data_IF_066936555130
#
_entry.id   IF_066936555130
#
_cell.length_a   1.000
_cell.length_b   1.000
_cell.length_c   1.000
_cell.angle_alpha   90.00
_cell.angle_beta   90.00
_cell.angle_gamma   90.00
#
_symmetry.space_group_name_H-M   'P 1'
#
loop_
_entity.id
_entity.type
_entity.pdbx_description
1 polymer ?
#
# COMPACT_ATOMS: atom_id res chain seq x y z
N UNK A 1 -11.49 -21.86 52.13
CA UNK A 1 -11.41 -22.48 51.36
C UNK A 1 -11.45 -21.50 49.53
N UNK A 2 -10.36 -21.48 49.60
CA UNK A 2 -9.97 -20.44 47.87
C UNK A 2 -10.13 -21.82 46.76
N UNK A 3 -11.13 -21.81 46.15
CA UNK A 3 -10.87 -22.41 44.90
C UNK A 3 -10.57 -21.55 44.07
N UNK A 4 -9.43 -21.99 43.51
CA UNK A 4 -8.39 -21.15 42.26
C UNK A 4 -9.44 -21.96 41.04
N UNK A 5 -10.01 -21.54 40.71
CA UNK A 5 -10.84 -21.91 39.26
C UNK A 5 -9.43 -21.76 38.32
N UNK A 6 -9.94 -22.93 38.15
CA UNK A 6 -8.61 -23.38 36.71
C UNK A 6 -8.73 -22.26 35.82
N UNK A 7 -7.73 -21.38 35.38
CA UNK A 7 -7.74 -20.35 34.16
C UNK A 7 -8.39 -21.51 33.12
N UNK A 8 -9.77 -20.59 32.30
CA UNK A 8 -10.07 -21.17 31.65
C UNK A 8 -9.70 -20.75 29.75
N UNK A 9 -8.98 -21.80 29.29
CA UNK A 9 -8.34 -21.26 27.90
C UNK A 9 -9.19 -21.01 26.52
N UNK A 10 -9.11 -19.75 26.18
CA UNK A 10 -9.86 -19.83 25.08
C UNK A 10 -9.07 -19.81 23.53
N UNK A 11 -9.70 -20.30 22.56
CA UNK A 11 -8.89 -19.87 21.03
C UNK A 11 -9.02 -18.32 20.89
N UNK A 12 -8.31 -17.64 19.95
CA UNK A 12 -8.62 -16.37 19.63
C UNK A 12 -10.02 -16.15 18.75
N UNK A 13 -10.26 -17.36 18.14
CA UNK A 13 -11.70 -17.35 17.52
C UNK A 13 -12.48 -16.84 18.63
N UNK A 14 -12.48 -18.11 19.90
CA UNK A 14 -13.74 -17.93 21.06
C UNK A 14 -13.42 -16.67 21.71
N UNK A 15 -12.63 -16.13 22.15
CA UNK A 15 -12.38 -14.58 22.36
C UNK A 15 -13.09 -13.53 21.38
N UNK A 16 -13.08 -13.68 20.40
CA UNK A 16 -13.83 -12.95 19.35
C UNK A 16 -15.03 -13.03 19.17
N UNK A 17 -15.35 -14.15 19.49
CA UNK A 17 -16.79 -14.05 19.24
C UNK A 17 -17.26 -13.52 20.78
N UNK A 18 -17.06 -14.26 22.19
CA UNK A 18 -17.15 -13.61 23.29
C UNK A 18 -17.03 -12.19 23.69
N UNK A 19 -16.70 -11.25 22.64
CA UNK A 19 -16.35 -9.69 22.80
C UNK A 19 -17.33 -9.55 21.45
N UNK A 20 -17.19 -9.93 20.45
CA UNK A 20 -18.30 -9.19 19.38
C UNK A 20 -19.43 -10.14 18.83
N UNK A 21 -19.59 -11.29 19.27
CA UNK A 21 -20.80 -11.70 19.08
C UNK A 21 -22.15 -11.48 19.66
N UNK A 22 -22.90 -12.25 19.23
CA UNK A 22 -24.74 -11.35 19.50
C UNK A 22 -24.99 -11.93 21.28
N UNK A 23 -24.20 -13.06 21.47
CA UNK A 23 -24.54 -13.65 23.02
C UNK A 23 -23.38 -13.12 24.56
N UNK A 24 -22.67 -11.66 24.05
CA UNK A 24 -21.84 -11.42 24.44
C UNK A 24 -22.05 -10.75 25.66
N UNK A 25 -21.30 -11.77 26.96
CA UNK A 25 -21.42 -10.81 28.14
C UNK A 25 -20.39 -10.31 28.81
N UNK A 26 -20.56 -8.53 29.27
CA UNK A 26 -19.87 -7.65 29.49
C UNK A 26 -19.14 -8.42 30.92
N UNK A 27 -19.13 -9.26 31.40
CA UNK A 27 -18.14 -10.02 32.64
C UNK A 27 -17.19 -10.37 31.57
N UNK A 28 -17.57 -11.55 31.58
CA UNK A 28 -16.89 -12.21 29.81
C UNK A 28 -15.37 -11.25 29.53
N UNK A 29 -16.22 -10.13 28.58
CA UNK A 29 -15.36 -9.25 27.71
C UNK A 29 -14.44 -8.75 28.59
N UNK A 30 -14.49 -8.38 30.20
CA UNK A 30 -13.85 -7.66 30.33
C UNK A 30 -13.00 -8.51 31.50
N UNK A 31 -12.96 -9.58 31.44
CA UNK A 31 -11.80 -10.79 31.72
C UNK A 31 -10.80 -11.45 30.86
N UNK A 32 -11.91 -11.02 29.48
CA UNK A 32 -10.83 -11.31 28.28
C UNK A 32 -10.06 -10.04 27.77
N UNK A 33 -10.76 -8.17 27.98
CA UNK A 33 -9.62 -7.80 27.87
C UNK A 33 -8.51 -7.27 28.96
N UNK A 34 -8.96 -7.61 30.05
CA UNK A 34 -8.03 -7.36 31.68
C UNK A 34 -6.74 -8.51 30.74
N UNK A 35 -6.97 -10.22 31.03
CA UNK A 35 -5.86 -10.85 30.70
C UNK A 35 -5.02 -10.53 29.59
N UNK A 36 -5.88 -10.12 28.18
CA UNK A 36 -5.13 -9.83 27.09
C UNK A 36 -3.92 -8.74 27.03
N UNK A 37 -4.74 -7.44 27.86
CA UNK A 37 -4.01 -6.26 27.82
C UNK A 37 -2.53 -6.70 29.26
N UNK A 38 -2.96 -7.11 30.18
CA UNK A 38 -1.77 -7.79 31.18
C UNK A 38 -0.74 -8.47 30.60
N UNK A 39 -1.04 -9.56 29.51
CA UNK A 39 -0.21 -10.04 28.84
C UNK A 39 0.73 -9.41 27.75
N UNK A 40 -0.29 -8.79 27.02
CA UNK A 40 0.65 -7.94 26.19
C UNK A 40 1.57 -7.07 26.94
N UNK A 41 1.28 -5.91 28.50
CA UNK A 41 2.07 -5.36 28.62
C UNK A 41 3.09 -5.54 29.22
N UNK A 42 3.17 -7.18 29.83
CA UNK A 42 4.42 -8.22 30.33
C UNK A 42 5.23 -8.58 29.10
N UNK A 43 4.62 -8.18 28.10
CA UNK A 43 5.75 -8.77 26.80
C UNK A 43 6.72 -7.90 26.60
N UNK A 44 7.76 -7.95 26.64
CA UNK A 44 8.46 -6.83 26.29
C UNK A 44 9.38 -7.28 25.15
N UNK A 45 8.80 -8.36 24.48
CA UNK A 45 9.03 -8.26 22.84
C UNK A 45 8.67 -7.47 21.72
N UNK A 46 9.33 -7.02 20.98
CA UNK A 46 8.65 -6.15 19.93
C UNK A 46 7.40 -6.49 19.36
N UNK A 47 8.02 -7.46 18.85
CA UNK A 47 6.99 -8.64 17.84
C UNK A 47 6.28 -9.29 19.22
N UNK A 48 6.05 -9.17 19.93
CA UNK A 48 5.44 -10.07 21.30
C UNK A 48 4.23 -10.72 20.88
N UNK A 49 3.77 -12.02 20.84
CA UNK A 49 2.38 -12.68 20.38
C UNK A 49 1.31 -12.07 21.10
N UNK A 50 1.86 -11.43 22.66
CA UNK A 50 0.59 -11.18 23.23
C UNK A 50 0.30 -10.06 22.45
N UNK A 51 1.13 -8.86 22.13
CA UNK A 51 0.80 -7.62 21.28
C UNK A 51 -0.11 -7.60 20.32
N UNK A 52 0.33 -8.80 19.47
CA UNK A 52 -0.66 -8.49 18.11
C UNK A 52 -1.86 -9.62 18.75
N UNK A 53 -1.90 -10.54 19.68
CA UNK A 53 -3.08 -11.07 20.67
C UNK A 53 -3.97 -9.31 20.67
N UNK A 54 -3.39 -8.59 21.21
CA UNK A 54 -4.24 -7.71 21.64
C UNK A 54 -5.27 -6.83 20.13
N UNK A 55 -3.63 -6.61 19.68
CA UNK A 55 -3.84 -5.78 18.04
C UNK A 55 -5.46 -6.64 17.52
N UNK A 56 -4.99 -7.68 17.75
CA UNK A 56 -6.08 -8.13 16.24
C UNK A 56 -7.71 -8.30 17.31
N UNK A 57 -7.36 -8.33 18.87
CA UNK A 57 -8.90 -8.26 18.90
C UNK A 57 -9.26 -7.07 19.39
N UNK A 58 -8.39 -5.55 19.08
CA UNK A 58 -8.78 -4.32 18.82
C UNK A 58 -9.44 -3.99 17.69
N UNK A 59 -9.03 -4.30 16.43
CA UNK A 59 -9.01 -4.21 15.33
C UNK A 59 -10.82 -3.64 15.00
N UNK A 60 -11.41 -4.45 15.28
CA UNK A 60 -13.29 -4.14 15.59
C UNK A 60 -13.67 -2.68 15.50
N UNK A 61 -12.82 -2.56 16.76
CA UNK A 61 -12.77 -1.35 17.34
C UNK A 61 -12.46 0.10 16.86
N UNK A 62 -11.47 -0.83 15.91
CA UNK A 62 -10.42 0.61 15.26
C UNK A 62 -11.20 0.95 13.65
N UNK A 63 -11.53 0.35 13.38
CA UNK A 63 -11.41 -0.29 11.89
C UNK A 63 -12.89 1.03 11.26
N UNK A 64 -13.74 1.21 12.02
CA UNK A 64 -15.11 2.26 11.73
C UNK A 64 -14.57 3.26 11.87
N UNK A 65 -13.16 3.70 12.64
CA UNK A 65 -12.38 5.32 12.71
C UNK A 65 -11.64 5.05 11.59
N UNK A 66 -10.88 4.32 11.50
CA UNK A 66 -10.05 4.07 10.27
C UNK A 66 -10.57 4.92 8.81
N UNK A 67 -11.68 3.56 8.85
CA UNK A 67 -12.67 4.10 7.47
C UNK A 67 -13.38 5.62 7.49
N UNK A 68 -13.88 6.45 8.46
CA UNK A 68 -13.88 7.47 8.38
C UNK A 68 -13.08 8.74 8.45
N UNK A 69 -12.27 8.37 8.83
CA UNK A 69 -10.61 9.35 8.81
C UNK A 69 -10.35 9.52 6.78
N UNK A 70 -9.96 7.99 6.72
CA UNK A 70 -9.48 7.66 5.14
C UNK A 70 -10.60 8.55 4.34
N UNK A 71 -11.86 8.37 4.71
CA UNK A 71 -13.09 8.94 3.68
C UNK A 71 -13.20 10.29 3.73
N UNK A 72 -13.14 11.07 4.81
CA UNK A 72 -13.27 12.10 5.37
C UNK A 72 -11.92 12.93 4.78
N UNK A 73 -11.16 12.67 4.73
CA UNK A 73 -9.36 13.76 5.32
C UNK A 73 -8.71 12.74 4.11
N UNK A 74 -9.03 11.74 3.36
CA UNK A 74 -8.05 11.33 2.15
C UNK A 74 -6.38 11.11 2.71
N UNK A 75 -6.51 10.87 3.94
CA UNK A 75 -5.03 10.31 4.73
C UNK A 75 -5.05 8.82 4.07
N UNK A 76 -3.82 8.60 4.23
CA UNK A 76 -3.04 7.14 4.28
C UNK A 76 -3.93 6.19 5.15
N UNK A 77 -4.39 4.89 4.15
CA UNK A 77 -5.15 3.80 5.39
C UNK A 77 -3.77 3.40 6.79
N UNK A 78 -3.09 2.90 5.92
CA UNK A 78 -1.50 2.11 6.51
C UNK A 78 -0.94 3.54 7.62
N UNK A 79 -0.61 4.90 6.97
CA UNK A 79 -0.33 5.55 7.97
C UNK A 79 -1.14 5.86 9.31
N UNK A 80 -2.75 6.33 9.03
CA UNK A 80 -3.55 5.88 9.95
C UNK A 80 -3.84 4.99 11.01
N UNK A 81 -3.64 3.25 10.17
CA UNK A 81 -4.17 2.17 11.24
C UNK A 81 -2.37 1.88 12.22
N UNK A 82 -1.13 2.50 11.54
CA UNK A 82 -0.01 2.38 12.05
C UNK A 82 -0.15 3.47 13.47
N UNK A 83 -0.83 4.72 13.37
CA UNK A 83 -0.76 5.60 14.35
C UNK A 83 -1.40 5.32 15.29
N UNK A 84 -3.30 4.58 14.95
CA UNK A 84 -3.77 4.18 16.17
C UNK A 84 -3.31 2.74 16.97
N UNK A 85 -2.80 1.73 15.87
CA UNK A 85 -1.82 0.50 16.94
C UNK A 85 -0.57 1.26 17.85
N UNK A 86 -0.09 2.17 16.99
CA UNK A 86 1.50 2.64 18.11
C UNK A 86 0.94 3.38 19.26
N UNK A 87 -0.34 4.28 18.89
CA UNK A 87 -0.78 4.77 20.22
C UNK A 87 -1.39 3.40 21.63
N UNK A 88 -2.24 2.87 20.84
CA UNK A 88 -2.57 2.22 21.70
C UNK A 88 -1.61 1.51 22.40
N UNK A 89 -0.46 0.89 22.06
CA UNK A 89 0.33 0.47 22.52
C UNK A 89 1.62 0.77 23.14
N UNK A 90 1.67 2.43 23.11
CA UNK A 90 1.96 3.50 23.60
C UNK A 90 1.52 3.19 25.19
N UNK A 91 0.48 3.93 24.58
CA UNK A 91 -0.89 3.98 26.01
C UNK A 91 -0.50 2.89 26.90
N UNK A 92 -0.83 1.90 26.65
CA UNK A 92 -0.52 0.25 27.01
C UNK A 92 0.53 0.52 28.00
N UNK A 93 1.73 0.67 27.24
CA UNK A 93 3.07 0.61 27.77
C UNK A 93 2.91 1.61 29.21
N UNK A 94 2.33 2.86 29.14
CA UNK A 94 2.68 3.63 29.93
C UNK A 94 1.65 3.90 31.14
N UNK A 95 0.58 2.56 31.25
CA UNK A 95 -0.58 2.79 31.54
C UNK A 95 0.22 1.67 33.39
N UNK A 96 -0.05 2.14 34.35
CA UNK A 96 -0.13 1.73 35.86
C UNK A 96 -0.34 0.10 35.84
N UNK A 97 1.04 -0.48 36.11
CA UNK A 97 0.60 -2.05 36.69
C UNK A 97 -0.51 -2.92 37.63
N UNK A 98 -0.27 -1.28 38.45
CA UNK A 98 -1.02 -1.79 39.78
C UNK A 98 -2.76 -1.60 39.16
N UNK A 99 -3.28 -0.82 38.52
CA UNK A 99 -4.83 -0.63 38.10
C UNK A 99 -5.30 -1.84 37.04
N UNK A 100 -6.71 -2.08 37.33
CA UNK A 100 -7.12 -2.98 36.38
C UNK A 100 -7.57 -2.29 34.89
N UNK A 101 -6.53 -3.14 34.09
CA UNK A 101 -6.63 -2.36 32.61
C UNK A 101 -8.02 -2.50 31.79
N UNK A 102 -8.34 -1.34 31.13
CA UNK A 102 -9.49 -1.52 30.20
C UNK A 102 -9.22 -0.94 29.24
N UNK A 103 -10.12 -1.56 28.11
CA UNK A 103 -9.47 -1.49 26.83
C UNK A 103 -10.53 0.11 26.36
N UNK A 104 -11.25 0.66 26.73
CA UNK A 104 -12.24 1.82 26.66
C UNK A 104 -11.45 2.98 26.36
N UNK A 105 -10.87 3.11 27.24
CA UNK A 105 -9.54 4.27 27.80
C UNK A 105 -8.68 4.28 26.01
N UNK A 106 -7.84 3.66 26.43
CA UNK A 106 -6.81 3.15 25.72
C UNK A 106 -7.77 3.30 23.68
N UNK A 107 -8.41 2.73 23.38
CA UNK A 107 -9.51 2.90 21.91
C UNK A 107 -9.66 4.42 21.79
N UNK A 108 -10.05 5.10 22.89
CA UNK A 108 -10.33 6.61 23.09
C UNK A 108 -9.42 7.36 22.44
N UNK A 109 -8.21 7.06 23.36
CA UNK A 109 -6.76 7.36 22.56
C UNK A 109 -6.10 7.24 21.36
N UNK A 110 -6.41 6.55 21.16
CA UNK A 110 -5.44 5.78 20.20
C UNK A 110 -6.58 6.26 18.76
N UNK A 111 -7.89 6.86 18.56
CA UNK A 111 -8.98 7.14 17.59
C UNK A 111 -8.74 8.73 17.81
N UNK A 112 -8.57 8.97 19.40
CA UNK A 112 -7.94 10.67 19.28
C UNK A 112 -6.96 11.25 18.81
N UNK A 113 -5.87 10.19 18.87
CA UNK A 113 -4.70 10.22 18.43
C UNK A 113 -4.43 10.54 16.61
N UNK A 114 -5.38 9.38 16.08
CA UNK A 114 -5.60 9.36 14.76
C UNK A 114 -5.82 10.55 14.18
N UNK A 115 -7.37 11.02 14.58
CA UNK A 115 -7.85 12.20 14.08
C UNK A 115 -6.93 13.24 14.35
N UNK A 116 -6.19 13.42 15.46
CA UNK A 116 -4.96 14.96 15.09
C UNK A 116 -3.85 14.06 14.38
N UNK A 117 -3.36 13.21 13.80
CA UNK A 117 -2.59 13.22 12.88
C UNK A 117 -3.00 13.08 11.71
N UNK A 118 -3.90 12.82 11.18
CA UNK A 118 -5.05 12.71 10.16
C UNK A 118 -5.01 14.30 9.90
N UNK A 119 -5.50 15.10 10.80
CA UNK A 119 -5.50 16.96 10.53
C UNK A 119 -4.34 17.02 10.23
N UNK A 120 -2.95 16.92 10.78
CA UNK A 120 -2.02 17.52 11.13
C UNK A 120 -1.21 17.34 9.58
N UNK A 121 -1.22 15.97 8.99
CA UNK A 121 -1.21 16.02 7.51
C UNK A 121 -1.60 16.58 6.41
N UNK A 122 -2.88 17.17 6.60
CA UNK A 122 -3.57 17.78 6.15
C UNK A 122 -3.37 19.76 6.13
N UNK A 123 -2.03 19.87 6.96
CA UNK A 123 -1.96 21.44 7.43
C UNK A 123 -0.50 21.00 6.34
N UNK A 124 0.65 20.14 6.56
CA UNK A 124 1.76 19.48 5.74
C UNK A 124 1.66 19.54 3.90
N UNK A 125 1.70 20.96 3.40
CA UNK A 125 1.64 20.87 2.08
C UNK A 125 2.91 20.65 1.99
N UNK A 126 2.90 19.24 1.16
CA UNK A 126 3.79 18.66 0.05
C UNK A 126 5.02 19.84 -0.85
N UNK A 127 5.66 19.75 -0.12
CA UNK A 127 6.76 20.84 -0.82
C UNK A 127 7.21 20.08 -2.10
N UNK A 128 6.93 21.15 -3.48
CA UNK A 128 7.04 20.45 -4.90
C UNK A 128 8.45 21.00 -5.33
N UNK A 129 9.31 21.24 -3.98
CA UNK A 129 10.09 21.67 -4.12
C UNK A 129 11.22 20.89 -4.89
N UNK A 130 11.20 19.84 -4.22
CA UNK A 130 11.95 18.28 -4.44
C UNK A 130 11.54 17.80 -5.73
N UNK A 131 10.37 17.41 -5.74
CA UNK A 131 10.01 16.89 -7.25
C UNK A 131 10.38 18.14 -8.25
N UNK A 132 10.22 19.61 -8.44
CA UNK A 132 10.93 20.03 -8.94
C UNK A 132 12.67 19.90 -9.08
N UNK A 133 13.35 20.04 -7.99
CA UNK A 133 14.91 19.79 -8.31
C UNK A 133 14.90 18.48 -8.77
N UNK A 134 14.43 17.29 -8.84
CA UNK A 134 14.97 16.48 -9.48
C UNK A 134 14.35 16.54 -11.64
N UNK A 135 13.31 16.80 -11.34
CA UNK A 135 12.74 17.49 -12.72
C UNK A 135 13.83 18.85 -13.25
N UNK A 136 14.47 19.78 -12.81
CA UNK A 136 15.21 20.43 -13.17
C UNK A 136 16.57 19.60 -13.43
N UNK A 137 17.00 18.70 -12.71
CA UNK A 137 18.01 17.45 -12.58
C UNK A 137 18.10 16.77 -13.73
N UNK A 138 17.22 16.65 -14.00
CA UNK A 138 16.71 15.50 -15.05
C UNK A 138 16.54 16.60 -16.17
N UNK A 139 16.11 17.79 -16.40
CA UNK A 139 16.18 18.81 -17.68
C UNK A 139 17.57 19.38 -18.00
N UNK A 140 18.49 19.47 -16.62
CA UNK A 140 19.95 19.69 -16.92
C UNK A 140 20.65 18.69 -17.38
N UNK A 141 20.35 17.65 -16.82
CA UNK A 141 21.51 16.18 -17.57
C UNK A 141 21.26 16.40 -19.15
N UNK A 142 19.91 16.80 -19.65
CA UNK A 142 19.29 16.91 -20.85
C UNK A 142 20.58 17.67 -21.72
N UNK A 143 20.36 18.71 -21.21
CA UNK A 143 21.56 19.78 -21.91
C UNK A 143 22.89 19.59 -22.06
N UNK A 144 23.58 18.92 -20.92
CA UNK A 144 25.04 18.86 -20.32
C UNK A 144 25.50 17.58 -21.50
N UNK A 145 25.48 17.19 -22.34
CA UNK A 145 26.41 15.97 -23.26
C UNK A 145 27.22 16.86 -23.89
N UNK A 146 28.58 16.89 -23.09
CA UNK A 146 29.77 17.54 -23.72
C UNK A 146 30.12 16.03 -24.43
N UNK A 147 30.50 15.64 -25.76
CA UNK A 147 31.21 14.45 -26.12
C UNK A 147 32.43 13.72 -25.38
N UNK A 148 32.28 12.65 -25.05
CA UNK A 148 33.17 11.89 -24.50
C UNK A 148 32.66 10.26 -25.92
N UNK A 149 33.83 9.98 -26.36
CA UNK A 149 33.26 8.93 -26.85
C UNK A 149 33.09 7.68 -26.17
N UNK A 150 32.14 6.71 -26.70
CA UNK A 150 31.99 5.36 -26.31
C UNK A 150 31.05 4.65 -26.96
N UNK A 151 31.23 3.21 -27.38
CA UNK A 151 30.67 2.32 -27.81
C UNK A 151 29.22 2.17 -28.44
N UNK A 152 28.90 2.37 -29.84
CA UNK A 152 27.02 2.20 -30.13
C UNK A 152 25.97 1.21 -29.76
N UNK A 153 25.58 1.77 -29.01
CA UNK A 153 24.59 1.21 -28.12
C UNK A 153 23.24 2.11 -28.66
N UNK A 154 22.32 1.13 -29.06
CA UNK A 154 21.11 1.41 -29.14
C UNK A 154 20.02 1.39 -27.75
N UNK A 155 19.52 2.72 -28.31
CA UNK A 155 18.23 3.12 -26.87
C UNK A 155 17.19 2.71 -27.22
N UNK A 156 16.84 1.70 -26.83
CA UNK A 156 14.86 1.42 -26.68
C UNK A 156 14.12 2.10 -25.67
N UNK A 157 13.89 3.18 -26.45
CA UNK A 157 12.20 3.48 -26.07
C UNK A 157 11.20 2.79 -25.78
N UNK A 158 10.42 2.69 -24.75
CA UNK A 158 9.17 2.02 -23.98
C UNK A 158 8.11 2.82 -24.24
N UNK A 159 7.21 3.48 -24.82
CA UNK A 159 6.54 4.22 -25.00
C UNK A 159 5.30 3.87 -23.89
N UNK A 160 4.86 4.66 -23.44
CA UNK A 160 3.96 4.52 -22.20
C UNK A 160 2.53 3.38 -22.91
N UNK A 161 2.12 2.39 -21.79
CA UNK A 161 1.41 1.85 -21.47
C UNK A 161 -0.12 2.79 -21.09
N UNK A 162 -0.98 3.22 -21.69
CA UNK A 162 -2.31 3.57 -21.34
C UNK A 162 -2.71 2.90 -20.17
N UNK A 163 -2.38 3.10 -18.82
CA UNK A 163 -3.60 2.29 -18.00
C UNK A 163 -3.08 3.01 -16.02
N UNK A 164 -3.87 2.78 -15.89
CA UNK A 164 -3.65 3.43 -13.98
C UNK A 164 -2.32 2.59 -13.36
N UNK A 165 -2.20 1.23 -13.78
CA UNK A 165 -0.77 0.22 -13.23
C UNK A 165 0.15 0.58 -14.37
N UNK A 166 0.53 1.17 -15.17
CA UNK A 166 1.50 1.49 -15.86
C UNK A 166 2.65 2.40 -15.25
N UNK A 167 4.02 1.87 -15.63
CA UNK A 167 5.25 2.92 -15.44
C UNK A 167 4.69 4.12 -15.33
N UNK A 168 4.92 5.03 -14.64
CA UNK A 168 4.32 6.98 -15.11
C UNK A 168 5.83 7.40 -16.03
N UNK A 169 6.94 6.89 -16.31
CA UNK A 169 7.66 7.16 -16.83
C UNK A 169 8.13 6.33 -17.79
N UNK A 170 8.45 7.07 -19.25
CA UNK A 170 9.18 6.00 -20.05
C UNK A 170 10.68 5.21 -19.57
N UNK A 171 10.59 4.26 -19.54
CA UNK A 171 12.07 3.69 -19.68
C UNK A 171 12.52 3.65 -20.80
N UNK A 172 14.07 4.10 -20.12
CA UNK A 172 14.61 3.88 -21.57
C UNK A 172 16.24 2.64 -20.95
N UNK A 173 15.91 1.70 -22.09
CA UNK A 173 17.56 0.93 -21.07
C UNK A 173 18.39 0.90 -22.82
N UNK A 174 19.56 0.77 -22.51
CA UNK A 174 21.10 0.70 -23.14
C UNK A 174 21.45 -0.57 -23.55
N UNK A 175 21.26 -1.30 -25.03
CA UNK A 175 20.91 -2.66 -25.16
C UNK A 175 22.30 -2.61 -26.05
N UNK A 176 22.90 -3.83 -25.95
CA UNK A 176 23.81 -4.38 -26.41
C UNK A 176 23.25 -5.13 -28.09
N UNK A 177 23.42 -4.84 -28.93
CA UNK A 177 22.68 -5.58 -30.75
C UNK A 177 22.90 -6.98 -30.06
N UNK A 178 23.99 -8.02 -29.41
CA UNK A 178 24.08 -9.08 -29.38
C UNK A 178 22.86 -9.98 -29.14
N UNK A 179 21.63 -8.86 -27.90
CA UNK A 179 20.30 -9.47 -27.05
C UNK A 179 19.12 -9.19 -27.96
N UNK A 180 19.35 -8.64 -28.77
CA UNK A 180 17.88 -8.31 -29.87
C UNK A 180 18.35 -8.89 -30.82
N UNK A 181 17.80 -10.48 -30.19
CA UNK A 181 17.55 -11.30 -31.91
C UNK A 181 15.78 -11.53 -31.24
N UNK A 182 14.48 -12.23 -32.71
CA UNK A 182 14.42 -12.85 -32.70
C UNK A 182 12.48 -12.32 -32.13
N UNK A 183 11.97 -11.80 -33.30
CA UNK A 183 10.12 -12.02 -33.25
C UNK A 183 10.35 -10.86 -34.38
N UNK A 184 10.58 -10.84 -35.73
CA UNK A 184 10.50 -9.76 -36.82
C UNK A 184 9.26 -10.89 -38.05
N UNK A 185 8.02 -10.68 -37.35
CA UNK A 185 6.96 -11.31 -38.66
C UNK A 185 6.76 -9.93 -39.34
N UNK A 186 6.96 -9.76 -40.25
CA UNK A 186 6.69 -9.02 -41.77
C UNK A 186 5.63 -9.07 -42.50
N UNK A 187 5.26 -8.11 -42.55
CA UNK A 187 3.95 -8.20 -43.57
C UNK A 187 4.31 -6.98 -43.68
N UNK A 188 4.89 -7.09 -45.61
CA UNK A 188 4.71 -6.16 -46.63
C UNK A 188 3.54 -5.05 -47.19
N UNK A 189 3.61 -3.69 -47.32
CA UNK A 189 2.15 -2.88 -47.64
C UNK A 189 2.14 -3.39 -49.31
N UNK A 190 1.43 -3.28 -50.13
CA UNK A 190 0.82 -3.03 -51.26
C UNK A 190 -0.35 -3.04 -51.26
N UNK A 191 -0.80 -1.83 -51.85
CA UNK A 191 -1.91 -1.71 -52.53
C UNK A 191 -3.14 -1.89 -52.70
N UNK A 192 -3.89 -0.63 -52.55
CA UNK A 192 -4.93 -0.17 -53.48
C UNK A 192 -6.88 -0.56 -52.95
N UNK A 193 -7.26 0.13 -52.79
CA UNK A 193 -8.75 0.33 -52.26
C UNK A 193 -9.70 -0.92 -52.56
N UNK A 194 -10.48 -1.67 -51.98
CA UNK A 194 -12.51 -1.48 -51.87
C UNK A 194 -13.27 -1.51 -51.19
N UNK A 195 -14.35 -0.55 -51.15
CA UNK A 195 -15.45 -0.99 -49.96
C UNK A 195 -16.17 -1.42 -50.63
N UNK A 196 -17.16 -1.80 -50.06
CA UNK A 196 -18.35 -1.92 -48.84
C UNK A 196 -18.27 -3.83 -48.51
N UNK A 197 -19.80 -3.66 -47.61
CA UNK A 197 -20.57 -3.23 -46.72
C UNK A 197 -20.78 -3.68 -45.71
N UNK A 198 -21.48 -2.94 -44.75
CA UNK A 198 -21.54 -3.07 -43.00
C UNK A 198 -22.50 -4.33 -42.91
N UNK A 199 -22.06 -5.35 -41.93
CA UNK A 199 -23.21 -5.92 -40.99
C UNK A 199 -22.63 -6.42 -39.68
N UNK A 200 -23.72 -5.52 -38.75
CA UNK A 200 -23.54 -6.34 -37.44
C UNK A 200 -24.16 -6.85 -37.11
N UNK A 201 -23.83 -8.28 -36.24
CA UNK A 201 -24.13 -8.41 -35.44
C UNK A 201 -23.82 -8.26 -34.09
N UNK A 202 -24.45 -8.53 -32.83
CA UNK A 202 -24.51 -8.39 -31.38
C UNK A 202 -23.71 -9.65 -30.68
N UNK A 203 -22.34 -9.64 -30.04
CA UNK A 203 -22.15 -9.57 -28.57
C UNK A 203 -20.79 -10.22 -28.56
N UNK A 204 -20.53 -9.57 -27.32
CA UNK A 204 -19.09 -10.11 -26.52
C UNK A 204 -18.18 -10.83 -27.09
N UNK A 205 -16.99 -10.77 -27.32
CA UNK A 205 -16.06 -11.51 -26.83
C UNK A 205 -14.47 -10.71 -26.32
N UNK A 206 -13.57 -11.30 -25.15
CA UNK A 206 -12.64 -10.12 -24.85
C UNK A 206 -11.67 -9.91 -25.90
N UNK A 207 -11.13 -8.48 -25.76
CA UNK A 207 -10.12 -8.14 -26.48
C UNK A 207 -8.75 -8.30 -26.05
N UNK A 208 -8.14 -8.98 -26.55
CA UNK A 208 -6.69 -9.25 -26.39
C UNK A 208 -5.77 -7.73 -26.35
N UNK A 209 -4.97 -7.34 -25.55
CA UNK A 209 -4.17 -6.71 -25.15
C UNK A 209 -3.45 -6.39 -26.44
N UNK A 210 -3.21 -4.97 -27.37
CA UNK A 210 -2.31 -4.79 -28.19
C UNK A 210 -1.36 -4.26 -27.57
N UNK A 211 0.31 -5.60 -27.75
CA UNK A 211 0.96 -4.51 -27.20
C UNK A 211 1.47 -3.76 -28.45
N UNK A 212 2.12 -2.60 -28.09
CA UNK A 212 2.26 -1.27 -29.01
C UNK A 212 3.56 -1.66 -29.71
N UNK A 213 3.46 -0.93 -30.59
CA UNK A 213 4.71 -0.77 -32.01
C UNK A 213 5.80 -0.42 -31.31
N UNK A 214 7.02 -1.23 -31.18
CA UNK A 214 8.31 -0.65 -31.01
C UNK A 214 8.94 0.34 -32.14
N UNK A 215 8.94 1.77 -31.82
CA UNK A 215 9.98 2.42 -32.84
C UNK A 215 11.52 2.19 -32.57
N UNK A 216 12.35 2.06 -33.72
CA UNK A 216 13.38 2.24 -33.49
C UNK A 216 14.17 2.96 -34.01
N UNK A 217 14.76 4.04 -33.43
CA UNK A 217 15.62 4.37 -34.22
C UNK A 217 17.20 4.50 -34.35
N UNK A 218 17.47 4.07 -35.41
CA UNK A 218 19.07 4.18 -35.55
C UNK A 218 20.11 5.19 -35.31
N UNK A 219 20.97 5.56 -34.69
CA UNK A 219 21.85 6.75 -34.26
C UNK A 219 22.34 7.04 -35.79
N UNK A 220 21.86 7.57 -36.59
CA UNK A 220 22.90 8.20 -38.12
C UNK A 220 24.19 8.77 -37.66
N UNK A 221 25.09 8.30 -37.02
CA UNK A 221 26.45 8.70 -37.35
C UNK A 221 26.58 9.41 -38.50
N UNK A 222 26.90 10.88 -38.54
CA UNK A 222 27.81 11.59 -39.48
C UNK A 222 29.42 11.64 -39.15
N UNK A 223 30.29 11.94 -40.12
CA UNK A 223 31.51 11.60 -39.72
C UNK A 223 31.57 12.69 -39.02
#
# INVERSE_FOLDING_TARGET
>A
DGTTAEPVRLTVAAAHDALYGPDSDPRLSAAIWEATLAAAQADTTPDGTAKLLAIRLALPMLSGTVHRICGRLRADRSDVESEMILTLLGELAASEPAAPLCITPLIKAARTRAWRFAREGLREIPSTQVERVSQDRTLAAARTTESGSSPEVLDVQVDRPDGPEGLRAPLRFRVRPEHLREEALSVTPGGTADRPPAFHPRRRRRSRHRVGTLPIRPSAGRP
#
